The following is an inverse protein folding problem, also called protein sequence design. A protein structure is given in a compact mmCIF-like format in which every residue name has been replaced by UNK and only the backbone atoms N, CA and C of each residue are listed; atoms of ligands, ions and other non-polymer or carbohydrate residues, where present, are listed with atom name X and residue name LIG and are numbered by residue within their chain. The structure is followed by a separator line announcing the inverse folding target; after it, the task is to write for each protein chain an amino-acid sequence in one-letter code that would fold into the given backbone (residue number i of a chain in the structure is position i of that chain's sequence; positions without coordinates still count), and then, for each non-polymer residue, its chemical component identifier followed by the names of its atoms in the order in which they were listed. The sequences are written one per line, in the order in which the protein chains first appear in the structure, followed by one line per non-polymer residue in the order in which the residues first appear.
data_IF_326669890484
#
_entry.id   IF_326669890484
#
_cell.length_a   1.000
_cell.length_b   1.000
_cell.length_c   1.000
_cell.angle_alpha   90.00
_cell.angle_beta   90.00
_cell.angle_gamma   90.00
#
_symmetry.space_group_name_H-M   'P 1'
#
loop_
_entity.id
_entity.type
_entity.pdbx_description
1 polymer ?
#
# COMPACT_ATOMS: atom_id res chain seq x y z
N UNK A 1 -3.94 5.84 39.06
CA UNK A 1 -4.33 5.69 37.48
C UNK A 1 -2.82 5.63 37.24
N UNK A 2 -2.96 4.68 36.29
CA UNK A 2 -1.43 4.68 35.45
C UNK A 2 -1.62 5.36 33.98
N UNK A 3 -0.67 5.88 33.85
CA UNK A 3 -1.10 6.53 32.30
C UNK A 3 -0.84 5.84 31.18
N UNK A 4 -2.18 5.88 30.87
CA UNK A 4 -2.45 4.99 29.21
C UNK A 4 -1.34 5.33 28.16
N UNK A 5 -0.60 3.53 28.18
CA UNK A 5 0.49 3.73 27.48
C UNK A 5 0.01 4.20 26.03
N UNK A 6 0.67 5.59 25.05
CA UNK A 6 0.96 6.20 24.21
C UNK A 6 0.78 5.05 23.09
N UNK A 7 0.16 4.36 22.52
CA UNK A 7 0.07 3.17 21.47
C UNK A 7 0.77 3.82 19.92
N UNK A 8 0.76 5.11 19.90
CA UNK A 8 0.98 5.80 18.88
C UNK A 8 2.74 6.65 18.59
N UNK A 9 3.44 5.90 17.55
CA UNK A 9 4.66 7.15 17.71
C UNK A 9 5.02 7.84 16.62
N UNK A 10 5.35 9.79 16.59
CA UNK A 10 5.44 10.03 15.95
C UNK A 10 6.83 9.73 15.29
N UNK A 11 7.01 9.83 13.99
CA UNK A 11 7.99 9.82 12.68
C UNK A 11 8.03 10.59 11.79
N UNK A 12 9.13 11.08 11.65
CA UNK A 12 9.43 11.82 10.64
C UNK A 12 9.91 11.43 9.30
N UNK A 13 9.40 11.50 8.37
CA UNK A 13 10.38 10.84 7.05
C UNK A 13 10.45 11.87 6.17
N UNK A 14 11.02 11.25 4.92
CA UNK A 14 11.35 12.40 4.02
C UNK A 14 11.15 11.61 2.99
N UNK A 15 10.21 12.19 2.09
CA UNK A 15 9.89 11.91 0.75
C UNK A 15 10.60 12.80 -0.46
N UNK A 16 10.59 12.32 -1.35
CA UNK A 16 10.69 13.08 -3.02
C UNK A 16 9.58 14.34 -2.77
N UNK A 17 10.41 15.27 -3.35
CA UNK A 17 8.91 16.70 -3.22
C UNK A 17 7.91 16.31 -4.25
N UNK A 18 8.26 15.90 -4.94
CA UNK A 18 6.76 15.41 -5.85
C UNK A 18 5.80 14.85 -5.33
N UNK A 19 5.95 13.47 -4.82
CA UNK A 19 4.97 13.03 -3.68
C UNK A 19 4.57 13.33 -2.79
N UNK A 20 5.49 14.43 -1.60
CA UNK A 20 4.68 15.33 -0.78
C UNK A 20 3.88 16.22 -1.29
N UNK A 21 3.95 16.73 -2.05
CA UNK A 21 3.41 17.87 -2.96
C UNK A 21 1.73 16.95 -3.06
N UNK A 22 1.94 15.59 -4.00
CA UNK A 22 0.94 14.89 -4.20
C UNK A 22 0.04 14.60 -2.81
N UNK A 23 0.51 14.27 -2.05
CA UNK A 23 -0.12 14.03 -0.81
C UNK A 23 -0.84 14.94 -0.31
N UNK A 24 -0.07 15.83 -0.21
CA UNK A 24 -0.66 17.09 0.16
C UNK A 24 -2.05 17.60 -0.39
N UNK A 25 -1.96 17.49 -1.80
CA UNK A 25 -3.18 18.25 -2.46
C UNK A 25 -4.38 16.93 -2.26
N UNK A 26 -4.05 15.71 -2.30
CA UNK A 26 -4.97 15.01 -1.64
C UNK A 26 -5.57 14.98 -0.74
N UNK A 27 -4.60 15.88 0.57
CA UNK A 27 -5.61 16.05 1.57
C UNK A 27 -6.33 17.52 1.34
N UNK A 28 -5.71 18.32 0.86
CA UNK A 28 -6.42 19.99 0.66
C UNK A 28 -7.31 19.71 -0.14
N UNK A 29 -7.42 18.74 -1.28
CA UNK A 29 -9.10 18.23 -2.14
C UNK A 29 -9.85 17.55 -1.20
N UNK A 30 -9.76 16.94 -0.12
CA UNK A 30 -10.70 16.23 0.65
C UNK A 30 -10.76 14.80 0.37
N UNK A 31 -10.03 14.61 -0.30
CA UNK A 31 -10.00 13.31 -1.10
C UNK A 31 -9.30 12.00 0.03
N UNK A 32 -8.33 12.36 0.92
CA UNK A 32 -7.88 12.14 2.45
C UNK A 32 -8.10 12.96 3.47
N UNK A 33 -8.50 12.19 4.72
CA UNK A 33 -8.70 13.09 5.91
C UNK A 33 -7.15 14.06 6.04
N UNK A 34 -5.80 13.47 5.98
CA UNK A 34 -4.72 14.63 6.36
C UNK A 34 -3.67 13.48 5.63
N UNK A 35 -2.28 13.80 5.68
CA UNK A 35 -1.05 13.58 5.26
C UNK A 35 -1.04 12.15 6.02
N UNK A 36 -1.07 12.13 7.42
CA UNK A 36 -0.76 11.61 7.98
C UNK A 36 -1.28 10.16 8.19
N UNK A 37 -2.57 10.43 7.62
CA UNK A 37 -3.65 9.03 7.49
C UNK A 37 -3.33 8.49 6.26
N UNK A 38 -3.21 9.29 5.24
CA UNK A 38 -2.54 8.58 3.74
C UNK A 38 -1.30 7.82 4.17
N UNK A 39 -0.33 8.14 4.68
CA UNK A 39 0.77 7.77 5.09
C UNK A 39 0.59 6.79 5.70
N UNK A 40 -0.31 6.32 6.96
CA UNK A 40 -0.75 5.19 8.07
C UNK A 40 -1.46 3.94 7.09
N UNK A 41 -2.10 4.55 6.44
CA UNK A 41 -2.85 3.64 5.84
C UNK A 41 -2.02 2.93 4.63
N UNK A 42 -0.78 3.86 3.99
CA UNK A 42 -0.08 3.28 2.80
C UNK A 42 1.07 1.84 3.72
N UNK A 43 1.29 2.69 5.06
CA UNK A 43 2.01 1.93 5.72
C UNK A 43 1.67 0.54 5.77
N UNK A 44 0.14 0.41 6.40
CA UNK A 44 -1.11 -0.02 6.88
C UNK A 44 -1.27 -1.56 5.84
N UNK A 45 -1.58 -1.26 4.71
CA UNK A 45 -1.55 -1.77 3.30
C UNK A 45 -0.31 -2.57 2.80
N UNK A 46 0.76 -1.66 2.79
CA UNK A 46 1.96 -2.29 2.71
C UNK A 46 2.89 -3.45 3.77
N UNK A 47 2.12 -3.50 4.82
CA UNK A 47 2.12 -4.95 6.17
C UNK A 47 1.50 -6.02 5.61
N UNK A 48 -0.09 -5.47 5.18
CA UNK A 48 -0.55 -6.77 5.44
C UNK A 48 -0.48 -7.53 4.09
N UNK A 49 0.03 -7.06 3.18
CA UNK A 49 0.59 -7.07 1.70
C UNK A 49 1.76 -8.21 2.35
N UNK A 50 2.88 -7.86 2.84
CA UNK A 50 4.18 -8.35 3.39
C UNK A 50 3.50 -9.94 4.12
N UNK A 51 2.70 -9.74 4.92
CA UNK A 51 2.50 -10.39 6.05
C UNK A 51 1.59 -11.67 5.48
N UNK A 52 0.62 -11.24 4.18
CA UNK A 52 -0.27 -12.09 3.89
C UNK A 52 0.93 -12.82 2.47
N UNK A 53 1.63 -12.42 1.73
CA UNK A 53 2.58 -13.21 1.21
C UNK A 53 3.47 -14.36 1.93
N UNK A 54 3.86 -13.74 3.30
CA UNK A 54 4.30 -14.65 4.08
C UNK A 54 3.34 -15.98 4.53
N UNK A 55 2.42 -15.80 4.99
CA UNK A 55 1.61 -16.68 5.02
C UNK A 55 1.17 -17.67 4.03
N UNK A 56 1.20 -16.89 2.57
CA UNK A 56 1.26 -18.01 1.50
C UNK A 56 2.33 -18.40 1.70
N UNK A 57 3.36 -18.29 1.68
CA UNK A 57 4.45 -18.72 1.14
C UNK A 57 5.15 -19.98 2.15
N UNK A 58 4.77 -19.79 3.39
CA UNK A 58 4.55 -21.00 4.48
C UNK A 58 3.69 -21.65 4.42
N UNK A 59 2.66 -21.52 3.74
CA UNK A 59 1.48 -22.59 3.73
C UNK A 59 1.82 -23.36 2.48
N UNK A 60 2.56 -22.94 1.39
CA UNK A 60 2.26 -23.50 0.43
C UNK A 60 3.68 -23.64 -0.75
N UNK A 61 4.95 -23.01 -0.09
CA UNK A 61 6.06 -22.71 -0.30
C UNK A 61 5.97 -21.62 -1.49
N UNK A 62 6.42 -21.24 -2.12
CA UNK A 62 7.27 -20.42 -3.31
C UNK A 62 6.23 -21.06 -4.84
N UNK A 63 5.39 -19.92 -5.30
CA UNK A 63 4.73 -20.49 -6.47
C UNK A 63 6.18 -20.55 -7.40
N UNK A 64 6.13 -21.96 -8.19
CA UNK A 64 6.64 -22.18 -8.93
C UNK A 64 7.10 -21.27 -10.12
N UNK A 65 8.14 -20.74 -10.95
CA UNK A 65 8.09 -19.53 -12.20
C UNK A 65 7.28 -19.27 -12.88
N UNK A 66 6.96 -20.84 -13.63
CA UNK A 66 5.83 -20.69 -14.53
C UNK A 66 4.20 -20.21 -14.45
N UNK A 67 3.66 -20.28 -12.67
CA UNK A 67 2.77 -19.63 -12.12
C UNK A 67 3.08 -18.19 -12.32
N UNK A 68 4.12 -17.55 -12.00
CA UNK A 68 4.64 -16.44 -11.74
C UNK A 68 4.51 -15.80 -13.46
N UNK A 69 5.28 -16.11 -14.32
CA UNK A 69 4.88 -15.86 -15.69
C UNK A 69 3.66 -15.65 -15.99
N UNK A 70 2.96 -16.77 -15.92
CA UNK A 70 1.46 -16.63 -16.29
C UNK A 70 0.60 -15.69 -15.75
N UNK A 71 0.53 -15.34 -14.21
CA UNK A 71 0.28 -14.26 -13.22
C UNK A 71 0.76 -12.95 -14.08
N UNK A 72 1.84 -12.81 -14.12
CA UNK A 72 2.36 -11.51 -14.60
C UNK A 72 1.58 -10.96 -16.05
N UNK A 73 1.91 -12.39 -16.92
CA UNK A 73 0.62 -11.72 -17.97
C UNK A 73 -0.26 -11.31 -18.06
N UNK A 74 -1.34 -11.93 -16.94
CA UNK A 74 -2.60 -11.81 -16.78
C UNK A 74 -2.91 -10.45 -16.18
N UNK A 75 -1.62 -10.07 -15.54
CA UNK A 75 -2.17 -8.52 -14.93
C UNK A 75 -1.78 -7.65 -15.91
N UNK A 76 -0.80 -7.70 -16.93
CA UNK A 76 -0.43 -7.11 -17.55
C UNK A 76 -1.47 -7.04 -18.43
N UNK A 77 -2.32 -7.86 -19.09
CA UNK A 77 -3.61 -7.91 -19.96
C UNK A 77 -4.46 -6.84 -19.38
N UNK A 78 -4.64 -7.09 -17.95
CA UNK A 78 -5.88 -6.39 -17.47
C UNK A 78 -5.56 -5.40 -16.95
N UNK A 79 -4.25 -4.62 -16.46
CA UNK A 79 -3.53 -3.07 -16.45
C UNK A 79 -3.99 -2.78 -17.95
N UNK A 80 -3.85 -3.05 -18.85
CA UNK A 80 -3.51 -2.62 -20.65
C UNK A 80 -5.32 -2.54 -21.26
N UNK A 81 -6.10 -2.82 -20.31
CA UNK A 81 -7.46 -2.64 -21.10
C UNK A 81 -7.70 -1.27 -20.67
N UNK A 82 -8.44 -0.67 -21.37
CA UNK A 82 -9.50 0.52 -21.51
C UNK A 82 -10.30 0.40 -20.49
N UNK A 83 -10.62 1.11 -19.63
CA UNK A 83 -11.88 0.95 -18.62
C UNK A 83 -12.71 1.31 -19.44
N UNK A 84 -14.15 0.51 -18.60
CA UNK A 84 -15.14 0.37 -19.75
C UNK A 84 -15.27 2.50 -19.73
N UNK A 85 -15.54 2.91 -21.00
CA UNK A 85 -16.26 4.42 -20.96
C UNK A 85 -17.38 4.19 -20.18
N UNK A 86 -17.72 5.01 -19.34
CA UNK A 86 -19.26 5.26 -18.91
C UNK A 86 -19.83 6.74 -19.21
#
# INVERSE_FOLDING_TARGET
MAPRERTTKKITVTLPIEDAEAVERLAESGQVESVSRYVTEAVAFRRAREDGLAVLESRFGKPPEYALEWARTLISRRLRAPGPTA
#
